data_IF_290683408029
#
_entry.id   IF_290683408029
#
_cell.length_a   1.000
_cell.length_b   1.000
_cell.length_c   1.000
_cell.angle_alpha   90.00
_cell.angle_beta   90.00
_cell.angle_gamma   90.00
#
_symmetry.space_group_name_H-M   'P 1'
#
loop_
_entity.id
_entity.type
_entity.pdbx_description
1 polymer ?
#
# COMPACT_ATOMS: atom_id res chain seq x y z
N UNK A 1 12.51 -19.09 -4.94
CA UNK A 1 12.47 -18.04 -3.64
C UNK A 1 10.87 -17.18 -3.76
N UNK A 2 10.09 -17.90 -3.23
CA UNK A 2 8.69 -16.80 -3.45
C UNK A 2 9.50 -15.47 -2.06
N UNK A 3 9.67 -14.81 -2.80
CA UNK A 3 9.89 -13.29 -2.13
C UNK A 3 8.53 -13.05 -1.38
N UNK A 4 7.93 -12.60 -0.27
CA UNK A 4 6.80 -12.44 0.16
C UNK A 4 6.49 -11.17 -0.22
N UNK A 5 5.24 -10.69 -1.33
CA UNK A 5 5.34 -9.27 -1.84
C UNK A 5 4.38 -8.57 -1.25
N UNK A 6 4.85 -8.37 0.34
CA UNK A 6 4.59 -7.77 1.54
C UNK A 6 5.61 -6.86 1.46
N UNK A 7 6.00 -5.60 0.82
CA UNK A 7 7.13 -4.50 1.17
C UNK A 7 6.74 -3.37 1.81
N UNK A 8 7.94 -2.58 1.73
CA UNK A 8 7.23 -1.72 3.17
C UNK A 8 7.02 -0.30 2.62
N UNK A 9 6.67 1.03 2.85
CA UNK A 9 6.04 2.15 2.29
C UNK A 9 6.98 2.33 1.18
N UNK A 10 7.99 2.85 1.52
CA UNK A 10 9.28 2.94 1.18
C UNK A 10 9.31 2.52 -0.48
N UNK A 11 9.68 1.00 -0.27
CA UNK A 11 9.89 -0.38 -1.32
C UNK A 11 8.68 0.18 -2.57
N UNK A 12 7.56 0.63 -1.60
CA UNK A 12 6.08 0.94 -3.00
C UNK A 12 6.50 2.02 -3.55
N UNK A 13 6.72 2.85 -2.58
CA UNK A 13 7.23 4.90 -3.14
C UNK A 13 8.42 4.38 -4.59
N UNK A 14 9.51 3.72 -4.02
CA UNK A 14 10.52 4.04 -5.03
C UNK A 14 10.49 2.26 -6.37
N UNK A 15 9.34 1.85 -6.46
CA UNK A 15 8.74 0.87 -6.98
C UNK A 15 8.11 1.90 -8.47
N UNK A 16 6.59 1.94 -7.94
CA UNK A 16 6.12 2.46 -8.31
C UNK A 16 6.41 4.84 -8.89
N UNK A 17 7.49 4.84 -8.31
CA UNK A 17 7.83 5.98 -8.64
C UNK A 17 6.79 6.92 -7.73
N UNK A 18 5.63 6.86 -6.95
CA UNK A 18 5.37 7.83 -6.24
C UNK A 18 5.55 7.85 -4.87
N UNK A 19 5.62 9.35 -4.24
CA UNK A 19 5.68 9.84 -2.95
C UNK A 19 4.45 9.20 -1.91
N UNK A 20 5.61 8.95 -0.47
CA UNK A 20 4.84 8.37 0.60
C UNK A 20 3.47 9.37 1.04
N UNK A 21 3.45 10.65 0.49
CA UNK A 21 2.23 11.53 0.56
C UNK A 21 0.99 10.60 0.25
N UNK A 22 1.24 10.46 -1.42
CA UNK A 22 0.59 9.84 -2.59
C UNK A 22 0.27 8.50 -1.56
N UNK A 23 1.01 7.68 -1.62
CA UNK A 23 0.66 6.45 -1.27
C UNK A 23 -0.66 6.92 0.08
N UNK A 24 -0.02 7.45 0.98
CA UNK A 24 -1.17 7.91 2.46
C UNK A 24 -2.26 8.19 1.95
N UNK A 25 -2.57 8.89 0.80
CA UNK A 25 -3.43 9.28 0.02
C UNK A 25 -4.52 8.33 -0.09
N UNK A 26 -3.52 7.42 -1.22
CA UNK A 26 -4.24 6.28 -2.00
C UNK A 26 -5.48 5.51 -0.70
N UNK A 27 -4.60 5.28 0.64
CA UNK A 27 -5.38 4.73 1.01
C UNK A 27 -6.47 5.72 1.99
N UNK A 28 -6.26 6.28 2.53
CA UNK A 28 -7.54 7.42 3.21
C UNK A 28 -8.57 7.72 2.20
N UNK A 29 -8.35 7.72 0.96
CA UNK A 29 -9.21 7.80 -0.43
C UNK A 29 -10.06 6.54 -0.59
N UNK A 30 -9.45 5.19 -0.05
CA UNK A 30 -10.09 3.81 0.08
C UNK A 30 -9.74 3.17 -1.08
N UNK A 31 -8.85 3.47 -2.06
CA UNK A 31 -8.69 2.81 -3.12
C UNK A 31 -7.76 1.48 -2.31
N UNK A 32 -6.55 1.80 -1.24
CA UNK A 32 -6.39 0.62 -1.08
C UNK A 32 -7.14 0.24 0.35
N UNK A 33 -7.44 -0.96 0.04
CA UNK A 33 -8.05 -1.47 1.35
C UNK A 33 -6.88 -2.46 1.99
N UNK A 34 -7.55 -1.90 3.42
CA UNK A 34 -6.70 -2.80 4.62
C UNK A 34 -7.15 -4.61 4.44
N UNK A 35 -5.80 -5.20 4.77
CA UNK A 35 -6.13 -6.26 4.62
C UNK A 35 -6.09 -6.81 3.22
N UNK A 36 -6.01 -6.39 2.02
CA UNK A 36 -5.97 -6.39 1.04
C UNK A 36 -4.38 -5.85 0.14
N UNK A 37 -4.67 -4.69 0.23
CA UNK A 37 -3.36 -4.07 -0.62
C UNK A 37 -2.35 -3.80 0.52
N UNK A 38 -2.91 -3.33 2.33
CA UNK A 38 -2.19 -2.93 3.07
C UNK A 38 -2.51 -3.24 4.58
N UNK A 39 -1.13 -3.51 5.36
CA UNK A 39 -1.93 -3.90 6.35
C UNK A 39 -1.38 -3.25 8.00
N UNK A 40 -2.09 -3.19 8.63
CA UNK A 40 -0.70 -2.74 9.77
C UNK A 40 -0.18 -3.99 10.39
N UNK A 41 0.72 -4.15 10.47
CA UNK A 41 2.05 -4.59 11.65
C UNK A 41 2.45 -4.52 12.52
N UNK A 42 2.36 -3.25 13.35
CA UNK A 42 2.85 -2.96 14.53
C UNK A 42 2.39 -3.44 15.56
N UNK A 43 3.03 -4.02 16.63
CA UNK A 43 2.52 -4.82 17.64
C UNK A 43 1.55 -3.88 18.58
N UNK A 44 0.57 -4.34 19.48
CA UNK A 44 -0.11 -3.31 20.29
C UNK A 44 0.38 -2.47 21.03
N UNK A 45 1.98 -2.50 21.30
CA UNK A 45 2.19 -1.89 22.32
C UNK A 45 3.52 -0.86 21.63
N UNK A 46 3.29 -0.49 20.18
CA UNK A 46 4.41 0.12 19.40
C UNK A 46 2.93 1.39 19.17
N UNK A 47 4.04 2.67 19.50
CA UNK A 47 3.95 4.04 19.78
C UNK A 47 3.56 4.42 18.42
N UNK A 48 3.77 3.76 17.16
CA UNK A 48 4.04 4.18 15.81
C UNK A 48 3.24 3.11 15.12
N UNK A 49 2.25 3.39 14.82
CA UNK A 49 1.86 2.19 12.92
C UNK A 49 2.72 2.32 12.16
N UNK A 50 3.09 0.47 11.68
CA UNK A 50 3.84 0.00 10.84
C UNK A 50 3.17 -0.17 9.87
N UNK A 51 3.25 -0.05 8.66
CA UNK A 51 2.17 -0.78 7.35
C UNK A 51 3.10 -1.85 6.17
N UNK A 52 2.67 -2.82 6.39
CA UNK A 52 3.07 -3.39 4.88
C UNK A 52 2.31 -3.04 3.61
N UNK A 53 2.50 -3.44 2.31
CA UNK A 53 1.57 -2.92 1.51
C UNK A 53 1.92 -4.16 0.32
N UNK A 54 1.24 -4.84 -0.37
CA UNK A 54 1.23 -5.98 -1.29
C UNK A 54 1.65 -5.27 -2.65
N UNK A 55 2.82 -5.44 -3.09
CA UNK A 55 3.24 -4.53 -4.60
C UNK A 55 2.51 -4.83 -5.48
N UNK A 56 2.23 -6.17 -5.79
CA UNK A 56 1.48 -6.73 -6.98
C UNK A 56 0.31 -6.11 -7.17
N UNK A 57 -0.69 -6.02 -5.67
CA UNK A 57 -2.08 -5.41 -5.56
C UNK A 57 -2.17 -3.95 -6.04
N UNK A 58 -1.51 -3.28 -5.41
CA UNK A 58 -1.24 -1.84 -5.44
C UNK A 58 -0.94 -1.38 -6.49
N UNK A 59 -0.22 -1.92 -7.57
CA UNK A 59 0.34 -1.90 -8.79
C UNK A 59 -1.61 -2.20 -9.99
N UNK A 60 -1.61 -3.28 -9.58
CA UNK A 60 -3.00 -3.37 -10.36
C UNK A 60 -3.69 -2.62 -10.02
N UNK A 61 -4.10 -2.00 -8.69
CA UNK A 61 -5.11 -1.00 -8.04
C UNK A 61 -4.72 0.77 -9.00
N UNK A 62 -3.79 0.77 -9.17
CA UNK A 62 -3.15 2.13 -9.99
C UNK A 62 -3.02 2.06 -11.69
N UNK A 63 -3.53 0.51 -11.69
CA UNK A 63 -3.64 0.46 -13.63
C UNK A 63 -5.01 0.74 -13.79
N UNK A 64 -5.75 0.31 -12.46
CA UNK A 64 -7.45 0.93 -12.92
C UNK A 64 -7.73 2.55 -12.96
N UNK A 65 -7.96 3.43 -14.32
CA UNK A 65 -8.53 4.25 -14.73
C UNK A 65 -9.50 4.99 -13.76
N UNK A 66 -9.49 5.91 -13.67
CA UNK A 66 -10.09 6.46 -12.20
C UNK A 66 -11.46 6.91 -12.30
N UNK A 67 -12.20 6.91 -13.32
CA UNK A 67 -13.47 6.78 -14.44
C UNK A 67 -14.14 5.81 -13.72
N UNK A 68 -13.03 4.51 -13.53
CA UNK A 68 -13.45 3.44 -13.33
C UNK A 68 -13.51 2.48 -11.73
N UNK A 69 -13.27 3.82 -11.15
CA UNK A 69 -13.04 3.95 -9.56
C UNK A 69 -14.64 3.74 -9.39
N UNK A 70 -15.11 3.05 -9.36
CA UNK A 70 -16.74 3.27 -8.94
C UNK A 70 -17.30 3.74 -7.13
#
# INVERSE_FOLDING_TARGET
MSKSDWVKGSEVCEHLGISDDHLTRLRKEGLLKENKHWRNIARPQAARPTYRYHLKLVEKALEVPQELRG
#
